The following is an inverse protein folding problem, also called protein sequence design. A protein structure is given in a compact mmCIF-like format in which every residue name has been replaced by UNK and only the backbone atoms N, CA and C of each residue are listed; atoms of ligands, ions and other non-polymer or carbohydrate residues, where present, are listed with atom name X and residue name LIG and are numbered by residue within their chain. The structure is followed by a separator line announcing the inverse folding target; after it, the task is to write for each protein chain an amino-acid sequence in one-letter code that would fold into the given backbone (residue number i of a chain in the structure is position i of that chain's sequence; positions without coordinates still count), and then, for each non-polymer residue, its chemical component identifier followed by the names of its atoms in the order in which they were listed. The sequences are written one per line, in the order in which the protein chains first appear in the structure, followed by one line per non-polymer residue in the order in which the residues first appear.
data_IF_921569268729
#
_entry.id   IF_921569268729
#
_cell.length_a   1.000
_cell.length_b   1.000
_cell.length_c   1.000
_cell.angle_alpha   90.00
_cell.angle_beta   90.00
_cell.angle_gamma   90.00
#
_symmetry.space_group_name_H-M   'P 1'
#
loop_
_entity.id
_entity.type
_entity.pdbx_description
1 polymer ?
#
# COMPACT_ATOMS: atom_id res chain seq x y z
N UNK A 1 1.36 -0.11 -4.60
CA UNK A 1 2.29 -0.96 -4.34
C UNK A 1 0.83 -2.30 -5.22
N UNK A 2 1.62 -2.85 -6.43
CA UNK A 2 1.30 -3.91 -7.05
C UNK A 2 2.21 -4.45 -8.45
N UNK A 3 1.79 -5.50 -9.31
CA UNK A 3 2.70 -5.97 -10.61
C UNK A 3 2.66 -4.34 -11.44
N UNK A 4 2.77 -3.49 -11.72
CA UNK A 4 2.20 -2.52 -12.24
C UNK A 4 3.58 -2.35 -13.83
N UNK A 5 4.49 -3.47 -14.07
CA UNK A 5 5.06 -3.52 -14.75
C UNK A 5 4.87 -4.41 -16.03
N UNK A 6 4.15 -5.40 -15.33
CA UNK A 6 3.37 -5.93 -16.88
C UNK A 6 2.17 -6.93 -16.33
N UNK A 7 1.49 -6.38 -15.81
CA UNK A 7 -0.28 -7.23 -15.41
C UNK A 7 -1.21 -5.84 -15.35
N UNK A 8 -1.65 -5.89 -16.03
CA UNK A 8 -2.66 -4.86 -16.89
C UNK A 8 -3.60 -4.29 -15.97
N UNK A 9 -4.41 -5.35 -15.19
CA UNK A 9 -4.86 -5.19 -13.58
C UNK A 9 -4.26 -4.52 -12.78
N UNK A 10 -3.17 -4.89 -12.38
CA UNK A 10 -2.17 -3.83 -11.57
C UNK A 10 -1.83 -2.88 -11.94
N UNK A 11 -1.95 -2.28 -12.98
CA UNK A 11 -1.46 -0.86 -13.45
C UNK A 11 -2.89 -0.20 -13.57
N UNK A 12 -3.69 -0.81 -13.97
CA UNK A 12 -5.28 0.26 -13.87
C UNK A 12 -5.57 0.06 -12.52
N UNK A 13 -5.17 -0.58 -11.50
CA UNK A 13 -5.47 -0.19 -9.95
C UNK A 13 -4.37 1.09 -9.79
N UNK A 14 -3.28 0.86 -10.24
CA UNK A 14 -2.36 1.86 -9.91
C UNK A 14 -3.18 3.44 -10.33
N UNK A 15 -3.16 3.49 -11.78
CA UNK A 15 -3.78 4.04 -12.70
C UNK A 15 -5.14 4.85 -11.50
N UNK A 16 -5.64 4.06 -11.43
CA UNK A 16 -7.69 4.73 -10.49
C UNK A 16 -6.66 5.03 -9.27
N UNK A 17 -6.21 4.24 -8.33
CA UNK A 17 -5.52 5.31 -7.18
C UNK A 17 -5.22 6.43 -6.88
N UNK A 18 -4.25 7.03 -7.83
CA UNK A 18 -3.21 7.57 -8.43
C UNK A 18 -4.10 8.67 -8.80
N UNK A 19 -5.02 8.62 -9.98
CA UNK A 19 -6.12 9.68 -10.63
C UNK A 19 -6.72 10.34 -9.15
N UNK A 20 -7.28 9.79 -7.97
CA UNK A 20 -8.06 10.04 -7.08
C UNK A 20 -6.82 11.10 -6.16
N UNK A 21 -6.27 10.42 -5.96
CA UNK A 21 -4.86 10.73 -4.84
C UNK A 21 -3.97 12.16 -5.22
N UNK A 22 -3.26 11.87 -6.16
CA UNK A 22 -2.89 12.66 -6.77
C UNK A 22 -3.16 13.23 -8.32
N UNK A 23 -4.20 13.31 -8.97
CA UNK A 23 -4.43 13.78 -10.16
C UNK A 23 -3.92 13.55 -10.95
N UNK A 24 -3.34 12.35 -11.25
CA UNK A 24 -2.75 11.70 -12.68
C UNK A 24 -2.84 9.84 -12.76
N UNK A 25 -3.05 9.43 -13.76
CA UNK A 25 -2.54 8.65 -13.94
C UNK A 25 -1.26 7.91 -14.24
N UNK A 26 -0.21 8.35 -14.01
CA UNK A 26 1.23 7.54 -14.46
C UNK A 26 1.51 7.07 -13.18
N UNK A 27 2.09 5.92 -13.66
CA UNK A 27 2.34 4.71 -12.44
C UNK A 27 3.82 4.27 -13.35
N UNK A 28 4.77 4.01 -12.23
CA UNK A 28 4.82 4.66 -10.82
C UNK A 28 5.14 5.56 -10.97
N UNK A 29 4.62 6.49 -9.72
CA UNK A 29 5.01 7.58 -9.58
C UNK A 29 6.74 7.77 -8.83
N UNK A 30 6.84 8.93 -8.85
CA UNK A 30 8.06 9.11 -8.18
C UNK A 30 8.04 10.23 -6.97
N UNK A 31 8.68 9.60 -5.72
CA UNK A 31 8.45 10.40 -4.55
C UNK A 31 10.23 12.05 -4.61
N UNK A 32 10.13 12.56 -3.76
CA UNK A 32 8.40 13.26 -3.02
C UNK A 32 8.01 13.55 -3.84
N UNK A 33 6.37 13.09 -3.70
CA UNK A 33 5.27 14.44 -3.65
C UNK A 33 4.39 14.63 -2.85
N UNK A 34 4.17 16.13 -3.37
CA UNK A 34 2.52 16.41 -2.38
C UNK A 34 1.57 17.12 -3.29
N UNK A 35 0.49 16.67 -2.99
CA UNK A 35 -0.78 17.20 -3.68
C UNK A 35 -1.30 18.27 -2.49
N UNK A 36 -2.21 19.01 -3.20
CA UNK A 36 -3.57 20.02 -2.40
C UNK A 36 -3.53 19.70 -1.42
N UNK A 37 -4.19 18.74 -1.08
CA UNK A 37 -4.67 17.64 0.39
C UNK A 37 -3.58 17.59 1.39
N UNK A 38 -2.39 17.83 1.23
CA UNK A 38 -1.36 17.88 2.50
C UNK A 38 -0.91 16.42 2.32
N UNK A 39 -1.29 15.90 1.42
CA UNK A 39 -0.44 14.02 1.43
C UNK A 39 0.64 14.35 0.49
N UNK A 40 1.60 13.58 1.59
CA UNK A 40 3.29 13.27 1.22
C UNK A 40 3.35 12.03 0.70
N UNK A 41 3.85 12.00 -0.46
CA UNK A 41 3.91 10.66 -1.30
C UNK A 41 5.44 10.71 -0.66
N UNK A 42 5.72 9.38 -0.12
CA UNK A 42 7.16 9.00 0.86
C UNK A 42 7.80 7.77 -0.08
N UNK A 43 7.34 7.05 -0.85
CA UNK A 43 7.38 5.89 -2.00
C UNK A 43 5.87 5.29 -2.87
N UNK A 44 6.73 5.06 -3.76
CA UNK A 44 5.97 4.34 -4.68
C UNK A 44 6.75 3.19 -5.18
N UNK A 45 6.15 1.58 -4.98
CA UNK A 45 7.08 0.54 -4.94
C UNK A 45 6.32 -0.47 -6.03
N UNK A 46 6.94 -0.56 -7.30
CA UNK A 46 6.26 -2.06 -8.12
C UNK A 46 6.64 -3.40 -7.06
N UNK A 47 5.79 -4.15 -7.01
CA UNK A 47 5.68 -5.77 -6.55
C UNK A 47 5.62 -6.37 -8.05
N UNK A 48 7.02 -6.93 -8.18
CA UNK A 48 6.81 -7.81 -9.41
C UNK A 48 6.35 -8.88 -9.33
N UNK A 49 5.77 -9.66 -10.22
CA UNK A 49 4.81 -10.91 -10.40
C UNK A 49 3.94 -11.33 -8.98
N UNK A 50 3.38 -10.26 -8.70
CA UNK A 50 2.79 -10.09 -7.29
C UNK A 50 2.96 -11.00 -6.25
N UNK A 51 4.50 -11.03 -5.94
CA UNK A 51 5.30 -11.64 -4.68
C UNK A 51 5.51 -11.16 -3.44
N UNK A 52 4.44 -11.66 -2.54
CA UNK A 52 3.97 -11.19 -1.54
C UNK A 52 5.21 -11.04 -0.30
N UNK A 53 6.15 -11.86 -0.66
CA UNK A 53 7.56 -11.39 0.01
C UNK A 53 8.65 -9.89 -0.30
N UNK A 54 8.10 -9.84 -1.91
CA UNK A 54 8.65 -8.86 -2.32
C UNK A 54 7.98 -7.64 -1.39
N UNK A 55 6.57 -7.62 -1.55
CA UNK A 55 5.85 -6.65 -1.31
C UNK A 55 6.12 -6.04 0.57
N UNK A 56 6.56 -7.14 1.14
CA UNK A 56 6.75 -7.40 2.87
C UNK A 56 7.82 -6.47 2.86
N UNK A 57 8.69 -6.65 2.07
CA UNK A 57 10.38 -6.64 2.00
C UNK A 57 10.40 -4.77 1.54
N UNK A 58 9.76 -4.57 0.36
CA UNK A 58 9.78 -3.38 0.38
C UNK A 58 8.61 -2.36 1.06
N UNK A 59 7.71 -2.93 1.70
CA UNK A 59 7.08 -2.16 2.94
C UNK A 59 7.97 -2.07 3.90
N UNK A 60 8.99 -3.03 4.84
CA UNK A 60 9.28 -2.80 6.05
C UNK A 60 10.49 -1.81 5.24
N UNK A 61 11.23 -1.67 4.40
CA UNK A 61 12.05 -0.92 3.63
C UNK A 61 11.63 -0.03 4.27
N UNK A 62 10.71 0.78 3.58
CA UNK A 62 10.22 2.19 3.58
C UNK A 62 9.95 2.48 4.62
N UNK A 63 8.75 2.05 5.66
CA UNK A 63 8.76 2.24 7.25
C UNK A 63 10.16 2.22 8.29
N UNK A 64 11.34 1.47 7.79
CA UNK A 64 12.37 1.91 8.27
C UNK A 64 12.89 3.50 7.64
N UNK A 65 12.70 3.34 6.23
CA UNK A 65 13.08 4.75 5.87
C UNK A 65 12.39 6.56 6.56
N UNK A 66 11.19 5.78 6.63
CA UNK A 66 10.27 6.79 6.69
C UNK A 66 9.07 6.56 7.97
N UNK A 67 9.51 6.30 8.82
CA UNK A 67 8.58 5.52 10.26
C UNK A 67 7.52 6.56 10.47
N UNK A 68 7.37 7.86 9.70
CA UNK A 68 6.05 8.49 10.16
C UNK A 68 4.78 8.40 9.12
N UNK A 69 5.30 7.25 8.38
CA UNK A 69 3.67 6.39 7.22
C UNK A 69 2.76 6.40 8.34
N UNK A 70 1.59 6.77 7.74
CA UNK A 70 0.80 6.59 8.09
C UNK A 70 -0.98 6.71 7.28
N UNK A 71 0.11 6.00 6.29
CA UNK A 71 -1.46 5.46 5.15
C UNK A 71 -1.02 4.46 4.37
N UNK A 72 -1.46 3.33 3.77
CA UNK A 72 -0.36 2.48 2.61
C UNK A 72 -1.62 1.95 1.69
N UNK A 73 -1.20 1.82 0.29
CA UNK A 73 -2.34 1.78 -0.59
C UNK A 73 -1.58 0.30 -1.11
N UNK A 74 -2.17 -0.66 -1.51
CA UNK A 74 -2.24 -1.78 -1.69
C UNK A 74 -3.28 -2.44 -2.13
N UNK A 75 -2.38 -3.17 -3.43
CA UNK A 75 -3.39 -3.57 -4.26
C UNK A 75 -4.03 -4.94 -3.89
N UNK A 76 -3.46 -5.48 -3.37
CA UNK A 76 -4.01 -7.03 -2.68
C UNK A 76 -4.16 -7.41 -1.35
N UNK A 77 -4.81 -8.06 -0.72
CA UNK A 77 -4.86 -8.37 0.36
C UNK A 77 -4.03 -9.59 1.26
N UNK A 78 -3.47 -10.28 0.13
CA UNK A 78 -2.04 -11.04 0.29
C UNK A 78 -0.99 -10.05 0.73
N UNK A 79 -0.46 -8.94 -0.52
CA UNK A 79 0.55 -8.30 0.25
C UNK A 79 0.04 -7.23 0.77
N UNK A 80 -1.35 -7.29 1.52
CA UNK A 80 -1.89 -6.04 2.59
C UNK A 80 -1.31 -6.75 4.02
N UNK A 81 -1.15 -7.73 4.10
CA UNK A 81 -1.10 -8.80 5.07
C UNK A 81 0.29 -9.12 5.79
N UNK A 82 0.70 -8.72 4.96
CA UNK A 82 3.00 -8.28 5.32
C UNK A 82 2.18 -6.68 5.83
N UNK A 83 2.13 -6.11 5.36
CA UNK A 83 2.04 -4.62 5.50
C UNK A 83 1.35 -4.92 7.33
N UNK A 84 0.37 -5.46 7.03
CA UNK A 84 -0.35 -5.24 8.24
C UNK A 84 0.56 -6.35 9.53
N UNK A 85 1.16 -6.96 9.64
CA UNK A 85 2.29 -7.65 10.46
C UNK A 85 2.84 -6.78 10.97
N UNK A 86 4.07 -5.53 10.02
CA UNK A 86 4.85 -4.95 10.36
C UNK A 86 4.84 -3.58 11.14
N UNK A 87 3.34 -3.52 10.47
CA UNK A 87 2.82 -2.45 11.59
C UNK A 87 2.04 -2.83 13.03
N UNK A 88 1.89 -3.86 13.15
CA UNK A 88 1.76 -4.52 13.98
C UNK A 88 2.59 -4.76 15.08
N UNK A 89 3.85 -5.20 14.75
CA UNK A 89 5.21 -5.18 15.21
C UNK A 89 5.82 -3.62 15.59
N UNK A 90 5.29 -2.65 15.07
CA UNK A 90 5.36 -1.67 15.27
C UNK A 90 4.72 -0.93 16.68
N UNK A 91 3.90 -1.62 16.88
CA UNK A 91 3.11 -1.41 18.28
C UNK A 91 2.07 -0.64 17.36
N UNK A 92 1.75 -0.26 16.22
CA UNK A 92 0.83 0.46 15.61
C UNK A 92 -0.35 0.27 16.14
N UNK A 93 -1.53 1.09 16.50
CA UNK A 93 -3.12 0.62 16.67
C UNK A 93 -4.08 0.50 15.82
N UNK A 94 -5.08 -0.45 16.07
CA UNK A 94 -6.15 -0.70 15.01
C UNK A 94 -6.48 1.39 15.10
N UNK A 95 -7.40 0.73 13.92
CA UNK A 95 -7.88 2.34 13.26
C UNK A 95 -6.75 3.34 13.13
N UNK A 96 -5.68 3.18 13.20
CA UNK A 96 -4.17 4.57 12.93
C UNK A 96 -3.95 4.53 11.78
N UNK A 97 -3.72 3.73 11.26
CA UNK A 97 -3.06 3.88 9.76
C UNK A 97 -3.79 2.69 8.54
N UNK A 98 -5.02 3.54 7.48
CA UNK A 98 -5.49 3.33 6.44
C UNK A 98 -4.65 2.49 6.19
N UNK A 99 -4.55 0.71 5.68
CA UNK A 99 -4.19 0.17 4.56
C UNK A 99 -5.15 -0.31 3.50
N UNK A 100 -5.13 -1.09 2.53
CA UNK A 100 -6.15 -1.46 1.43
C UNK A 100 -5.95 -2.60 0.91
N UNK A 101 -6.97 -3.37 0.37
CA UNK A 101 -6.73 -4.44 -0.08
C UNK A 101 -8.51 -4.65 -1.40
N UNK A 102 -7.97 -5.88 -1.76
CA UNK A 102 -8.91 -5.95 -2.99
C UNK A 102 -9.84 -7.57 -3.11
N UNK A 103 -8.68 -8.36 -2.47
CA UNK A 103 -9.69 -9.66 -3.19
C UNK A 103 -10.85 -10.52 -2.06
N UNK A 104 -11.09 -9.80 -0.81
CA UNK A 104 -11.96 -10.60 0.37
C UNK A 104 -11.13 -11.51 0.70
N UNK A 105 -10.14 -11.90 0.93
CA UNK A 105 -9.44 -13.45 1.75
C UNK A 105 -9.61 -13.02 2.80
N UNK A 106 -9.92 -14.58 3.43
CA UNK A 106 -10.04 -14.63 4.80
C UNK A 106 -9.20 -13.59 5.71
N UNK A 107 -7.68 -13.59 5.54
CA UNK A 107 -7.09 -12.57 6.30
C UNK A 107 -7.75 -11.32 6.27
N UNK A 108 -7.73 -11.29 5.03
CA UNK A 108 -8.54 -9.46 4.79
C UNK A 108 -9.74 -8.89 5.40
N UNK A 109 -10.21 -9.67 5.47
CA UNK A 109 -11.63 -10.05 6.26
C UNK A 109 -11.46 -9.44 7.74
N UNK A 110 -10.49 -10.40 8.22
CA UNK A 110 -10.14 -10.94 9.70
C UNK A 110 -9.22 -9.21 9.52
N UNK A 111 -8.47 -8.97 9.11
CA UNK A 111 -7.54 -7.43 9.16
C UNK A 111 -8.84 -6.27 9.37
N UNK A 112 -9.49 -6.55 8.56
CA UNK A 112 -10.60 -5.06 8.30
C UNK A 112 -11.36 -5.41 9.93
N UNK A 113 -12.17 -6.30 10.37
CA UNK A 113 -12.54 -6.42 11.92
C UNK A 113 -11.70 -6.16 12.82
N UNK A 114 -10.21 -6.11 12.68
CA UNK A 114 -9.66 -6.11 13.58
C UNK A 114 -9.23 -4.39 13.58
N UNK A 115 -9.63 -3.76 12.29
CA UNK A 115 -8.82 -2.32 12.42
C UNK A 115 -8.18 -2.65 11.70
N UNK A 116 -7.52 -2.88 10.86
CA UNK A 116 -5.87 -3.02 10.26
C UNK A 116 -6.03 -2.86 8.90
N UNK A 117 -7.34 -3.06 8.15
CA UNK A 117 -7.33 -3.10 6.54
C UNK A 117 -8.66 -2.62 6.43
N UNK A 118 -8.89 -1.04 5.73
CA UNK A 118 -10.11 -0.51 4.89
C UNK A 118 -10.02 -0.89 3.23
#
# INVERSE_FOLDING_TARGET
MGDENSDPNAISFAQGYNSVIWGTKKTPLTAPMTNSLGYHLVGDQVTLNWDVATAGTNFAQALTAHPNINAVVVANDEMNANVVQDLKNKGVKPFTVPTTGQDATLTGMENILEGYQC
#
